data_IF_755477785299
#
_entry.id   IF_755477785299
#
_cell.length_a   1.000
_cell.length_b   1.000
_cell.length_c   1.000
_cell.angle_alpha   90.00
_cell.angle_beta   90.00
_cell.angle_gamma   90.00
#
_symmetry.space_group_name_H-M   'P 1'
#
loop_
_entity.id
_entity.type
_entity.pdbx_description
1 polymer ?
#
# COMPACT_ATOMS: atom_id res chain seq x y z
N UNK A 1 7.90 -19.47 5.27
CA UNK A 1 9.83 -18.97 5.70
C UNK A 1 9.60 -17.84 6.11
N UNK A 2 10.45 -17.31 7.48
CA UNK A 2 10.74 -16.15 8.23
C UNK A 2 11.83 -15.75 7.54
N UNK A 3 11.70 -14.00 7.12
CA UNK A 3 13.16 -13.84 6.82
C UNK A 3 13.83 -13.47 7.52
N UNK A 4 15.54 -13.64 7.11
CA UNK A 4 16.77 -13.74 8.28
C UNK A 4 17.05 -11.92 8.76
N UNK A 5 16.63 -11.60 7.80
CA UNK A 5 16.75 -9.69 8.05
C UNK A 5 15.38 -9.32 8.95
N UNK A 6 15.83 -8.40 10.13
CA UNK A 6 15.12 -8.17 10.86
C UNK A 6 14.46 -6.66 10.73
N UNK A 7 13.35 -6.61 10.68
CA UNK A 7 12.12 -5.51 10.21
C UNK A 7 10.96 -5.15 10.29
N UNK A 8 10.40 -4.28 10.62
CA UNK A 8 9.54 -3.91 11.19
C UNK A 8 8.11 -3.78 9.75
N UNK A 9 7.05 -4.20 10.34
CA UNK A 9 6.39 -3.23 9.09
C UNK A 9 5.40 -2.64 9.77
N UNK A 10 4.69 -1.42 9.02
CA UNK A 10 3.96 -0.56 9.20
C UNK A 10 2.58 -0.70 7.70
N UNK A 11 1.79 -0.49 8.65
CA UNK A 11 0.19 -0.56 8.29
C UNK A 11 -0.22 1.06 8.30
N UNK A 12 -0.09 1.70 7.37
CA UNK A 12 -0.80 3.16 7.20
C UNK A 12 -2.08 3.12 6.73
N UNK A 13 -2.93 3.39 7.73
CA UNK A 13 -4.38 3.77 7.66
C UNK A 13 -5.18 4.54 8.37
N UNK A 14 -6.48 5.09 8.04
CA UNK A 14 -7.73 5.82 9.39
C UNK A 14 -8.08 4.78 9.82
N UNK A 15 -8.77 5.65 11.08
CA UNK A 15 -9.98 4.96 12.02
C UNK A 15 -10.99 4.44 11.15
N UNK A 16 -11.30 4.91 10.35
CA UNK A 16 -12.49 4.17 9.16
C UNK A 16 -11.94 2.74 8.58
N UNK A 17 -10.89 2.94 8.15
CA UNK A 17 -10.11 2.16 7.13
C UNK A 17 -9.76 1.04 8.45
N UNK A 18 -9.25 0.83 9.55
CA UNK A 18 -9.51 0.08 10.81
C UNK A 18 -10.13 -0.62 11.31
N UNK A 19 -11.70 0.50 11.56
CA UNK A 19 -12.96 -0.10 11.92
C UNK A 19 -13.58 -1.05 10.60
N UNK A 20 -13.30 -1.01 8.78
CA UNK A 20 -13.21 -1.62 8.15
C UNK A 20 -12.74 -2.92 8.05
N UNK A 21 -11.68 -3.08 8.24
CA UNK A 21 -10.39 -4.30 8.66
C UNK A 21 -10.90 -4.73 9.89
N UNK A 22 -11.12 -4.64 10.75
CA UNK A 22 -11.29 -5.25 12.08
C UNK A 22 -12.09 -6.80 12.03
N UNK A 23 -11.37 -7.36 13.05
CA UNK A 23 -10.94 -8.82 12.69
C UNK A 23 -10.19 -9.61 11.51
N UNK A 24 -9.67 -8.87 10.74
CA UNK A 24 -8.57 -9.27 10.09
C UNK A 24 -7.13 -8.94 10.21
N UNK A 25 -6.91 -7.72 11.58
CA UNK A 25 -5.90 -7.52 12.03
C UNK A 25 -5.20 -8.60 12.55
N UNK A 26 -5.49 -9.74 13.39
CA UNK A 26 -4.85 -10.81 13.39
C UNK A 26 -4.04 -11.50 12.97
N UNK A 27 -5.19 -11.85 11.49
CA UNK A 27 -4.02 -12.59 10.52
C UNK A 27 -2.87 -11.81 9.86
N UNK A 28 -3.02 -10.01 9.44
CA UNK A 28 -2.39 -9.26 8.88
C UNK A 28 -1.14 -9.26 10.13
N UNK A 29 -0.89 -9.72 11.52
CA UNK A 29 -0.12 -9.28 12.17
C UNK A 29 0.74 -10.83 12.10
N UNK A 30 -0.13 -11.47 11.87
CA UNK A 30 0.42 -13.08 11.78
C UNK A 30 1.10 -13.70 10.80
N UNK A 31 0.65 -13.21 9.77
CA UNK A 31 1.02 -13.64 8.13
C UNK A 31 2.56 -12.60 7.57
N UNK A 32 2.47 -11.63 7.75
CA UNK A 32 3.49 -10.25 7.64
C UNK A 32 4.94 -10.99 7.85
N UNK A 33 5.78 -11.02 6.92
CA UNK A 33 7.34 -11.44 7.20
C UNK A 33 7.76 -10.16 8.12
N UNK A 34 6.94 -9.44 9.05
CA UNK A 34 7.68 -9.19 10.42
C UNK A 34 7.91 -8.86 11.66
N UNK A 35 8.90 -8.31 12.21
CA UNK A 35 9.47 -9.01 13.68
C UNK A 35 8.41 -8.29 14.30
N UNK A 36 7.99 -7.02 13.90
CA UNK A 36 6.83 -6.11 14.36
C UNK A 36 5.94 -5.62 13.49
N UNK A 37 4.59 -5.20 13.88
CA UNK A 37 3.76 -5.00 13.03
C UNK A 37 3.39 -3.61 13.61
N UNK A 38 3.84 -2.61 13.24
CA UNK A 38 2.91 -1.18 13.86
C UNK A 38 1.78 -0.74 13.11
N UNK A 39 0.42 -0.40 13.57
CA UNK A 39 -0.72 0.43 12.99
C UNK A 39 -0.27 1.75 13.07
N UNK A 40 0.33 2.79 11.81
CA UNK A 40 0.51 4.22 11.69
C UNK A 40 -0.74 4.73 11.52
N UNK A 41 -1.04 5.72 11.81
CA UNK A 41 -2.11 6.51 11.68
C UNK A 41 -2.59 7.99 12.59
N UNK A 42 -4.06 8.12 13.05
CA UNK A 42 -4.59 9.29 14.04
C UNK A 42 -4.59 8.38 15.31
N UNK A 43 -4.50 9.06 16.77
CA UNK A 43 -4.79 8.60 17.79
C UNK A 43 -5.74 7.58 18.31
N UNK A 44 -7.04 8.11 17.97
CA UNK A 44 -8.13 7.09 18.02
C UNK A 44 -7.81 5.29 17.00
N UNK A 45 -6.99 5.00 16.65
CA UNK A 45 -6.52 3.73 16.27
C UNK A 45 -5.46 3.16 17.96
N UNK A 46 -5.14 3.58 18.27
CA UNK A 46 -4.80 3.12 19.57
C UNK A 46 -5.49 2.73 20.86
N UNK A 47 -6.61 3.12 20.59
CA UNK A 47 -8.27 2.63 21.40
C UNK A 47 -8.75 1.32 20.65
N UNK A 48 -8.98 1.66 19.24
CA UNK A 48 -9.37 0.69 18.16
C UNK A 48 -8.49 -0.91 18.25
N UNK A 49 -7.15 -0.78 18.75
CA UNK A 49 -6.76 -1.51 18.88
C UNK A 49 -6.09 -2.18 20.31
N UNK A 50 -6.45 -1.00 21.04
CA UNK A 50 -6.43 -1.83 21.94
C UNK A 50 -7.72 -2.88 22.71
N UNK A 51 -9.39 -2.09 21.96
CA UNK A 51 -10.67 -3.07 22.01
C UNK A 51 -10.56 -3.84 21.09
N UNK A 52 -9.86 -3.94 20.56
CA UNK A 52 -9.97 -5.54 19.21
C UNK A 52 -9.02 -6.36 19.84
N UNK A 53 -7.76 -6.67 20.42
CA UNK A 53 -6.81 -7.15 20.94
C UNK A 53 -7.49 -7.61 22.51
N UNK A 54 -8.78 -7.56 23.09
CA UNK A 54 -9.42 -7.98 23.86
C UNK A 54 -9.97 -9.10 23.76
N UNK A 55 -10.24 -9.33 22.48
CA UNK A 55 -10.86 -10.04 21.64
C UNK A 55 -9.95 -11.34 21.19
N UNK A 56 -9.00 -11.22 21.60
CA UNK A 56 -8.08 -12.16 21.26
C UNK A 56 -6.95 -12.95 22.55
N UNK A 57 -6.84 -14.27 22.32
CA UNK A 57 -5.46 -14.78 23.47
C UNK A 57 -4.61 -14.26 23.71
N UNK A 58 -3.99 -14.12 24.78
CA UNK A 58 -2.53 -13.70 24.74
C UNK A 58 -1.33 -14.02 23.52
N UNK A 59 -1.62 -14.90 23.54
CA UNK A 59 -0.48 -15.52 22.43
C UNK A 59 -0.46 -14.95 20.77
N UNK A 60 -1.62 -14.62 20.95
CA UNK A 60 -2.00 -14.11 19.53
C UNK A 60 -1.33 -12.69 18.76
N UNK A 61 -1.01 -13.27 17.62
CA UNK A 61 0.38 -12.03 16.70
C UNK A 61 -0.32 -10.38 17.55
N UNK A 62 -1.84 -9.98 17.08
CA UNK A 62 -2.24 -8.69 17.39
C UNK A 62 -1.58 -7.90 18.92
N UNK A 63 -1.55 -8.91 19.70
CA UNK A 63 -0.92 -8.77 21.34
C UNK A 63 0.36 -8.04 21.13
N UNK A 64 1.01 -8.22 19.97
CA UNK A 64 2.28 -7.58 19.72
C UNK A 64 2.50 -6.93 19.05
N UNK A 65 1.50 -6.13 18.43
CA UNK A 65 1.38 -5.39 17.46
C UNK A 65 1.91 -3.93 18.25
N UNK A 66 2.31 -3.12 18.03
CA UNK A 66 2.77 -1.69 17.67
C UNK A 66 1.64 -0.63 17.45
N UNK A 67 1.37 0.38 18.09
CA UNK A 67 0.53 2.01 17.28
C UNK A 67 1.68 3.31 17.39
N UNK A 68 1.64 4.23 15.88
CA UNK A 68 2.61 5.06 15.91
C UNK A 68 1.59 6.44 15.48
N UNK A 69 1.95 6.92 16.22
CA UNK A 69 0.52 8.24 16.05
C UNK A 69 1.20 9.13 14.74
N UNK A 70 0.66 8.90 13.71
CA UNK A 70 0.96 9.84 11.97
C UNK A 70 1.40 11.30 12.51
N UNK A 71 0.84 12.13 13.35
CA UNK A 71 1.30 13.63 13.69
C UNK A 71 2.94 13.74 14.15
N UNK A 72 3.32 12.85 15.06
CA UNK A 72 4.82 12.47 15.63
C UNK A 72 5.47 12.15 14.20
N UNK A 73 5.41 11.59 13.37
CA UNK A 73 5.89 11.83 11.63
C UNK A 73 5.97 12.95 11.01
N UNK A 74 4.51 13.30 10.84
CA UNK A 74 4.73 14.28 10.07
C UNK A 74 3.50 15.04 10.40
N UNK A 75 3.03 16.36 10.59
CA UNK A 75 2.01 16.67 11.43
C UNK A 75 1.15 17.17 10.02
N UNK A 76 -0.10 16.59 10.47
CA UNK A 76 -1.33 16.95 9.25
C UNK A 76 -1.61 17.98 8.95
N UNK A 77 -1.89 18.95 9.95
CA UNK A 77 -2.14 20.33 9.53
C UNK A 77 -1.34 21.28 8.63
N UNK A 78 0.45 20.96 8.79
CA UNK A 78 1.37 21.47 7.90
C UNK A 78 1.19 20.65 6.25
N UNK A 79 0.88 19.52 6.20
CA UNK A 79 0.60 18.70 4.99
C UNK A 79 -1.33 19.42 4.06
N UNK A 80 -1.81 19.69 5.18
CA UNK A 80 -3.47 20.01 4.93
C UNK A 80 -3.50 21.87 4.42
N UNK A 81 -2.21 22.81 5.08
CA UNK A 81 -2.21 23.89 4.73
C UNK A 81 -1.25 23.89 3.17
N UNK A 82 -0.47 23.61 2.62
CA UNK A 82 0.08 23.66 1.66
C UNK A 82 -1.17 23.20 0.63
N UNK A 83 -1.87 22.06 0.26
CA UNK A 83 -2.95 21.53 0.01
C UNK A 83 -3.82 22.67 -0.11
N UNK A 84 -4.24 23.27 0.86
CA UNK A 84 -5.59 24.47 0.94
C UNK A 84 -4.64 25.40 -0.26
N UNK A 85 -3.46 25.93 0.11
CA UNK A 85 -3.22 27.10 -0.57
C UNK A 85 -2.96 26.55 -2.48
N UNK A 86 -2.50 25.46 -2.56
CA UNK A 86 -2.71 25.11 -4.04
C UNK A 86 -4.10 24.96 -4.68
N UNK A 87 -4.89 24.85 -3.75
CA UNK A 87 -6.18 24.78 -4.10
C UNK A 87 -6.70 26.12 -4.41
N UNK A 88 -6.78 26.76 -3.10
CA UNK A 88 -6.75 27.95 -3.26
C UNK A 88 -6.48 28.69 -4.34
N UNK A 89 -5.25 28.60 -5.05
CA UNK A 89 -4.67 29.20 -5.74
C UNK A 89 -4.94 28.87 -7.48
N UNK A 90 -5.52 27.32 -7.47
CA UNK A 90 -6.06 27.26 -8.82
C UNK A 90 -7.59 27.07 -8.95
N UNK A 91 -8.42 26.98 -7.91
CA UNK A 91 -9.42 27.18 -8.17
C UNK A 91 -10.55 28.07 -7.03
N UNK A 92 -10.20 29.09 -7.13
CA UNK A 92 -10.53 30.55 -6.73
C UNK A 92 -11.04 30.57 -5.18
N UNK A 93 -10.74 29.74 -4.40
CA UNK A 93 -11.11 29.97 -2.52
C UNK A 93 -12.24 28.80 -2.11
N UNK A 94 -11.88 27.32 -3.19
CA UNK A 94 -12.58 26.47 -2.84
C UNK A 94 -11.40 25.57 -1.86
N UNK A 95 -12.20 24.88 -0.92
CA UNK A 95 -11.59 24.62 0.26
C UNK A 95 -11.71 22.80 0.60
N UNK A 96 -10.41 22.48 0.07
CA UNK A 96 -10.02 20.94 -0.78
C UNK A 96 -10.78 19.71 0.67
N UNK A 97 -11.26 18.70 0.50
CA UNK A 97 -11.88 17.82 1.50
C UNK A 97 -10.41 17.05 1.80
N UNK A 98 -10.86 16.84 3.32
CA UNK A 98 -10.08 15.98 4.32
C UNK A 98 -9.05 14.89 3.26
N UNK A 99 -10.31 14.11 3.01
CA UNK A 99 -9.63 13.26 2.10
C UNK A 99 -8.53 13.37 0.93
N UNK A 100 -8.41 14.39 0.59
CA UNK A 100 -7.31 14.94 -0.58
C UNK A 100 -6.20 15.11 0.15
N UNK A 101 -6.01 15.65 1.17
CA UNK A 101 -5.32 15.62 2.11
C UNK A 101 -4.58 14.41 2.79
N UNK A 102 -5.45 13.64 3.02
CA UNK A 102 -5.50 12.17 3.37
C UNK A 102 -4.74 11.04 2.77
N UNK A 103 -4.76 11.12 1.48
CA UNK A 103 -4.60 10.49 0.77
C UNK A 103 -2.40 10.61 0.51
N UNK A 104 -2.11 11.86 0.10
CA UNK A 104 -1.23 12.59 -0.06
C UNK A 104 -0.39 12.32 1.52
N UNK A 105 -1.02 12.86 2.20
CA UNK A 105 -0.50 12.64 3.62
C UNK A 105 -0.07 10.75 4.13
N UNK A 106 -0.67 9.92 3.88
CA UNK A 106 -0.17 8.67 3.83
C UNK A 106 0.72 8.10 3.05
N UNK A 107 1.30 8.68 2.02
CA UNK A 107 2.25 8.38 1.10
C UNK A 107 3.35 8.76 1.87
N UNK A 108 3.15 10.23 2.34
CA UNK A 108 4.42 10.90 3.04
C UNK A 108 4.94 10.36 4.15
N UNK A 109 4.13 9.89 5.03
CA UNK A 109 4.21 8.95 5.91
C UNK A 109 5.06 7.83 5.70
N UNK A 110 4.27 6.91 4.66
CA UNK A 110 5.58 5.95 4.23
C UNK A 110 7.04 6.56 4.07
N UNK A 111 7.31 7.24 3.32
CA UNK A 111 8.78 7.80 3.34
C UNK A 111 9.27 8.05 4.99
N UNK A 112 8.51 8.99 5.54
CA UNK A 112 9.18 9.94 6.60
C UNK A 112 9.38 8.74 7.84
N UNK A 113 8.70 7.78 7.62
CA UNK A 113 9.27 6.48 8.47
C UNK A 113 10.55 6.28 8.22
N UNK A 114 11.11 6.18 7.33
CA UNK A 114 12.85 5.93 7.40
C UNK A 114 13.17 6.88 8.06
N UNK A 115 13.34 7.52 8.92
CA UNK A 115 13.82 8.97 9.81
C UNK A 115 13.80 8.35 11.24
N UNK A 116 12.77 7.51 11.42
CA UNK A 116 12.57 7.36 13.09
C UNK A 116 12.86 5.50 12.74
N UNK A 117 12.72 5.02 11.87
CA UNK A 117 13.20 3.49 11.79
C UNK A 117 14.52 3.10 12.08
N UNK A 118 14.54 2.00 13.13
CA UNK A 118 16.32 1.24 14.06
C UNK A 118 16.42 0.66 12.73
N UNK A 119 15.85 -0.18 11.71
CA UNK A 119 16.31 -0.93 11.09
C UNK A 119 16.37 -0.28 9.84
N UNK A 120 17.42 -1.40 8.90
CA UNK A 120 17.89 -0.83 7.63
C UNK A 120 16.61 -1.16 6.53
N UNK A 121 15.27 -1.35 6.42
CA UNK A 121 14.73 -2.39 6.13
C UNK A 121 13.13 -2.14 6.78
N UNK A 122 12.38 -1.57 5.92
CA UNK A 122 10.93 -1.79 6.96
C UNK A 122 9.97 -2.52 5.73
N UNK A 123 8.72 -2.73 6.25
CA UNK A 123 7.73 -3.46 4.94
C UNK A 123 6.74 -2.39 5.16
N UNK A 124 6.52 -1.69 3.87
CA UNK A 124 5.49 -0.83 4.05
C UNK A 124 3.95 -2.05 3.54
N UNK A 125 2.88 -1.98 4.44
CA UNK A 125 1.84 -2.57 4.22
C UNK A 125 0.32 -1.67 3.77
N UNK A 126 -0.38 -1.97 2.66
CA UNK A 126 -1.47 -0.87 2.85
C UNK A 126 -2.60 -1.78 3.58
N UNK A 127 -3.44 -1.09 4.27
CA UNK A 127 -4.35 -1.21 5.63
C UNK A 127 -5.42 -2.25 5.20
N UNK A 128 -6.08 -2.15 4.12
CA UNK A 128 -7.34 -2.82 3.16
C UNK A 128 -6.93 -4.20 2.44
N UNK A 129 -5.65 -4.29 2.67
CA UNK A 129 -5.00 -5.78 2.13
C UNK A 129 -4.88 -6.89 2.92
N UNK A 130 -5.27 -8.33 2.92
CA UNK A 130 -5.09 -8.96 4.02
C UNK A 130 -4.30 -10.37 3.43
N UNK A 131 -3.53 -10.43 4.15
CA UNK A 131 -2.38 -11.51 3.60
C UNK A 131 -3.45 -13.03 3.88
N UNK A 132 -3.19 -14.16 2.50
CA UNK A 132 -3.73 -15.14 2.70
C UNK A 132 -2.93 -16.37 2.84
N UNK A 133 -1.24 -16.32 2.77
CA UNK A 133 -0.34 -17.24 3.34
C UNK A 133 0.51 -16.16 3.81
N UNK A 134 1.49 -17.13 4.39
CA UNK A 134 3.15 -17.22 4.55
C UNK A 134 3.64 -16.63 3.56
N UNK A 135 4.96 -15.66 3.44
CA UNK A 135 5.28 -14.98 2.41
C UNK A 135 6.91 -14.60 2.77
N UNK A 136 7.84 -14.31 1.93
CA UNK A 136 9.13 -13.61 2.56
C UNK A 136 9.30 -12.02 1.47
N UNK A 137 9.82 -11.31 1.69
CA UNK A 137 10.39 -10.42 0.93
C UNK A 137 11.51 -9.86 0.33
N UNK A 138 12.40 -11.76 0.73
CA UNK A 138 14.07 -11.41 0.37
C UNK A 138 13.70 -12.82 -0.27
N UNK A 139 15.13 -12.57 -0.83
CA UNK A 139 15.48 -14.06 -1.72
C UNK A 139 16.37 -14.63 -0.40
N UNK A 140 16.44 -16.28 -1.32
CA UNK A 140 17.75 -17.15 0.04
C UNK A 140 19.24 -16.26 -0.32
N UNK A 141 19.43 -15.36 -0.58
CA UNK A 141 20.83 -15.21 -0.98
C UNK A 141 20.47 -12.78 0.01
N UNK A 142 19.31 -13.13 0.45
CA UNK A 142 18.96 -11.97 1.09
C UNK A 142 19.08 -10.86 0.20
N UNK A 143 18.65 -10.70 -0.26
CA UNK A 143 18.26 -9.20 -1.54
C UNK A 143 16.85 -9.07 -2.06
N UNK A 144 16.17 -7.63 -1.56
CA UNK A 144 14.88 -7.45 -1.38
C UNK A 144 13.91 -7.56 -2.54
N UNK A 145 12.84 -7.92 -2.82
CA UNK A 145 11.75 -7.98 -3.95
C UNK A 145 11.04 -7.00 -4.19
N UNK A 146 11.02 -6.33 -5.29
CA UNK A 146 9.88 -5.58 -5.68
C UNK A 146 8.93 -6.31 -6.21
N UNK A 147 7.98 -6.49 -5.62
CA UNK A 147 6.44 -7.09 -6.03
C UNK A 147 5.56 -5.78 -7.04
N UNK A 148 6.13 -6.55 -8.40
CA UNK A 148 5.40 -6.13 -9.77
C UNK A 148 4.28 -6.30 -9.71
N UNK A 149 2.92 -4.80 -10.72
CA UNK A 149 2.01 -5.23 -11.66
C UNK A 149 1.98 -4.95 -12.63
N UNK A 150 0.74 -4.76 -13.52
CA UNK A 150 0.75 -4.61 -14.79
C UNK A 150 -0.24 -2.86 -14.84
N UNK A 151 -0.36 -2.16 -13.77
CA UNK A 151 -0.65 -0.61 -14.27
C UNK A 151 -0.69 -0.22 -14.53
N UNK A 152 -0.88 1.10 -15.13
CA UNK A 152 -0.15 2.10 -15.29
C UNK A 152 -1.42 3.47 -15.11
N UNK A 153 -0.86 4.40 -14.15
CA UNK A 153 -1.51 5.69 -13.86
C UNK A 153 -0.61 6.45 -14.48
N UNK A 154 -1.16 7.58 -15.63
CA UNK A 154 0.10 8.69 -15.99
C UNK A 154 0.17 9.66 -15.74
N UNK A 155 -0.72 10.11 -14.32
CA UNK A 155 -0.13 11.26 -13.69
C UNK A 155 0.91 10.96 -12.92
N UNK A 156 1.23 9.58 -12.29
CA UNK A 156 2.30 9.62 -11.50
C UNK A 156 3.65 9.72 -12.43
N UNK A 157 3.85 9.13 -13.09
CA UNK A 157 4.89 9.28 -14.19
C UNK A 157 4.91 11.28 -14.86
N UNK A 158 3.88 11.70 -15.02
CA UNK A 158 4.36 13.21 -14.97
C UNK A 158 4.42 13.71 -13.80
N UNK A 159 4.01 13.65 -12.56
CA UNK A 159 4.72 13.75 -11.27
C UNK A 159 6.56 13.96 -11.10
N UNK A 160 6.53 12.31 -11.47
CA UNK A 160 7.79 11.69 -11.10
C UNK A 160 9.04 12.77 -12.04
N UNK A 161 8.32 12.72 -13.56
CA UNK A 161 9.00 13.92 -14.26
C UNK A 161 9.62 15.37 -14.15
N UNK A 162 8.69 15.98 -12.94
CA UNK A 162 8.52 16.95 -12.40
C UNK A 162 9.41 17.16 -11.02
N UNK A 163 9.43 16.28 -10.30
CA UNK A 163 10.67 16.13 -9.35
C UNK A 163 11.71 15.63 -9.54
N UNK A 164 11.49 14.82 -10.02
CA UNK A 164 13.10 13.98 -10.35
C UNK A 164 13.50 13.81 -12.31
N UNK A 165 13.61 15.06 -12.94
CA UNK A 165 13.29 15.17 -14.56
C UNK A 165 14.42 14.60 -15.25
N UNK A 166 15.32 13.68 -14.46
CA UNK A 166 16.35 12.91 -15.19
C UNK A 166 15.73 11.40 -15.09
N UNK A 167 14.52 10.94 -14.35
CA UNK A 167 13.48 9.97 -14.31
C UNK A 167 12.49 9.94 -15.47
N UNK A 168 11.91 8.40 -15.76
CA UNK A 168 10.73 8.41 -16.56
C UNK A 168 10.80 6.65 -16.20
N UNK A 169 9.21 6.18 -16.43
CA UNK A 169 8.96 5.14 -16.19
C UNK A 169 9.94 4.06 -17.19
N UNK A 170 10.85 3.15 -16.30
CA UNK A 170 11.71 2.59 -16.60
C UNK A 170 11.65 0.85 -16.66
N UNK A 171 10.52 0.05 -16.86
CA UNK A 171 10.08 -0.99 -16.32
C UNK A 171 8.70 -0.87 -17.18
N UNK A 172 8.21 -1.73 -17.53
CA UNK A 172 7.05 -2.18 -18.06
C UNK A 172 5.50 -2.29 -17.08
N UNK A 173 6.32 -3.03 -15.98
CA UNK A 173 5.49 -3.20 -15.29
C UNK A 173 5.42 -2.08 -14.16
N UNK A 174 4.19 -2.02 -13.23
CA UNK A 174 4.29 -0.89 -11.74
C UNK A 174 4.56 -1.58 -10.35
N UNK A 175 5.15 -1.14 -9.73
CA UNK A 175 5.25 -1.05 -8.42
C UNK A 175 4.22 -0.70 -7.45
N UNK A 176 3.15 -0.65 -7.51
CA UNK A 176 1.81 -0.66 -7.56
C UNK A 176 1.39 -2.22 -7.08
N UNK A 177 1.71 -2.25 -5.89
CA UNK A 177 1.41 -3.94 -5.53
C UNK A 177 1.21 -4.14 -3.99
N UNK A 178 -0.14 -3.17 -3.55
CA UNK A 178 -0.63 -3.04 -2.01
C UNK A 178 0.86 -2.95 -0.61
N UNK A 179 1.79 -3.21 -1.36
CA UNK A 179 3.17 -3.55 -0.32
C UNK A 179 4.32 -3.20 -0.84
N UNK A 180 5.65 -2.66 0.21
CA UNK A 180 6.52 -2.67 -0.56
C UNK A 180 7.52 -2.86 0.19
N UNK A 181 8.66 -3.44 0.46
CA UNK A 181 9.99 -3.03 1.40
C UNK A 181 10.82 -2.06 1.24
N UNK A 182 10.50 -1.16 1.79
CA UNK A 182 11.80 0.00 1.67
C UNK A 182 12.88 -0.40 2.55
N UNK A 183 13.94 0.42 1.68
CA UNK A 183 15.42 0.54 2.69
C UNK A 183 15.84 2.30 2.71
N UNK A 184 15.87 2.34 3.89
CA UNK A 184 15.84 3.53 4.73
C UNK A 184 16.75 4.25 3.95
N UNK A 185 17.87 3.87 3.82
CA UNK A 185 19.14 4.93 3.26
C UNK A 185 18.74 5.23 1.72
N UNK A 186 17.47 4.57 1.05
CA UNK A 186 17.79 4.77 -0.22
C UNK A 186 16.99 5.57 -0.14
N UNK A 187 15.34 5.71 0.42
CA UNK A 187 14.63 6.27 0.85
C UNK A 187 14.71 7.69 1.43
N UNK A 188 16.00 7.86 1.80
CA UNK A 188 16.67 9.29 2.55
C UNK A 188 17.44 9.88 1.22
N UNK A 189 17.91 8.81 0.69
CA UNK A 189 18.65 9.64 -0.68
C UNK A 189 18.07 9.93 -1.53
N UNK A 190 16.73 9.55 -2.06
CA UNK A 190 15.06 10.08 -2.54
C UNK A 190 14.62 11.29 -2.24
N UNK A 191 14.40 11.26 -1.09
CA UNK A 191 14.21 12.42 -0.38
C UNK A 191 14.61 13.78 -0.48
N UNK A 192 15.88 13.41 -0.11
CA UNK A 192 17.29 14.75 -0.65
C UNK A 192 17.48 15.20 -1.68
N UNK A 193 17.46 14.62 -2.62
CA UNK A 193 17.16 14.48 -4.19
C UNK A 193 16.04 15.42 -4.45
N UNK A 194 14.82 15.36 -3.88
CA UNK A 194 13.50 15.98 -4.14
C UNK A 194 13.83 17.10 -4.01
N UNK A 195 14.36 17.31 -2.31
CA UNK A 195 14.90 18.71 -1.80
C UNK A 195 15.58 20.00 -2.68
N UNK A 196 16.58 18.97 -3.02
CA UNK A 196 17.62 19.45 -3.47
C UNK A 196 16.81 19.88 -4.89
N UNK A 197 16.13 19.96 -5.85
CA UNK A 197 15.45 21.01 -6.29
C UNK A 197 15.16 22.06 -6.50
N UNK A 198 15.97 23.08 -7.32
CA UNK A 198 15.60 24.28 -6.58
C UNK A 198 14.34 25.13 -7.69
N UNK A 199 13.59 24.15 -8.89
CA UNK A 199 12.81 24.39 -9.64
C UNK A 199 11.14 24.10 -8.90
N UNK A 200 11.52 24.06 -7.97
CA UNK A 200 10.09 23.47 -7.48
C UNK A 200 10.21 24.61 -5.80
N UNK A 201 9.00 24.62 -5.35
CA UNK A 201 8.97 25.52 -4.32
C UNK A 201 8.66 24.36 -3.06
N UNK A 202 9.11 25.12 -1.78
CA UNK A 202 9.26 24.25 -0.85
C UNK A 202 10.69 23.84 -0.29
N UNK A 203 11.09 23.29 0.98
CA UNK A 203 12.17 22.74 1.47
C UNK A 203 12.90 20.90 2.05
N UNK A 204 11.21 20.61 1.76
CA UNK A 204 11.20 19.23 2.43
C UNK A 204 10.40 18.38 1.02
N UNK A 205 10.75 16.75 0.96
CA UNK A 205 10.66 16.26 -0.06
C UNK A 205 8.77 16.06 -0.13
N UNK A 206 8.43 16.79 1.08
CA UNK A 206 6.56 16.49 0.91
C UNK A 206 6.13 17.57 0.57
N UNK A 207 6.75 19.06 0.39
CA UNK A 207 6.25 20.33 0.26
C UNK A 207 6.48 20.30 -1.29
N UNK A 208 7.91 20.05 -1.85
CA UNK A 208 8.12 19.58 -2.89
C UNK A 208 7.34 19.19 -3.58
N UNK A 209 6.61 17.95 -3.76
CA UNK A 209 5.99 17.13 -4.11
C UNK A 209 4.58 17.51 -4.31
N UNK A 210 3.99 18.20 -3.29
CA UNK A 210 2.93 19.00 -3.16
C UNK A 210 2.63 20.44 -4.52
N UNK A 211 3.74 20.60 -4.29
CA UNK A 211 3.52 22.47 -4.86
C UNK A 211 4.27 21.86 -6.77
N UNK A 212 4.67 20.76 -6.95
CA UNK A 212 4.67 19.98 -8.28
C UNK A 212 3.17 19.88 -8.70
N UNK A 213 2.32 19.67 -8.03
CA UNK A 213 1.03 19.32 -8.63
C UNK A 213 -0.34 20.53 -8.17
N UNK A 214 -0.88 20.37 -9.91
CA UNK A 214 -1.88 21.40 -9.80
C UNK A 214 -3.27 20.91 -9.05
N UNK A 215 -3.93 21.57 -8.68
CA UNK A 215 -5.10 21.25 -8.08
C UNK A 215 -6.06 20.05 -8.30
N UNK A 216 -6.05 20.18 -10.16
CA UNK A 216 -7.10 19.07 -10.46
C UNK A 216 -5.69 17.51 -10.51
N UNK A 217 -4.88 17.77 -10.20
CA UNK A 217 -3.64 16.54 -10.30
C UNK A 217 -3.65 16.14 -8.72
N UNK A 218 -4.17 17.29 -7.73
CA UNK A 218 -4.07 16.77 -6.61
C UNK A 218 -5.90 16.16 -6.68
N UNK A 219 -6.48 16.27 -7.39
CA UNK A 219 -8.23 15.53 -7.18
C UNK A 219 -7.72 13.91 -7.92
N UNK A 220 -6.67 14.09 -9.18
CA UNK A 220 -6.77 12.79 -9.53
C UNK A 220 -5.73 11.78 -9.18
N UNK A 221 -5.07 11.80 -7.92
CA UNK A 221 -3.89 11.09 -7.12
C UNK A 221 -2.76 11.06 -7.77
N UNK A 222 -2.46 12.50 -8.31
CA UNK A 222 -1.23 12.89 -9.28
C UNK A 222 0.14 12.41 -8.60
N UNK A 223 0.33 11.67 -7.47
CA UNK A 223 1.48 10.58 -6.71
C UNK A 223 1.53 9.54 -6.30
N UNK A 224 2.44 8.88 -6.78
CA UNK A 224 2.88 7.02 -6.19
C UNK A 224 4.10 7.07 -5.33
N UNK A 225 3.92 6.82 -4.15
CA UNK A 225 5.45 6.87 -2.91
C UNK A 225 5.95 5.28 -4.10
N UNK A 226 5.27 4.32 -4.07
CA UNK A 226 5.44 3.11 -4.49
C UNK A 226 6.04 3.51 -5.84
N UNK A 227 5.26 4.34 -6.71
CA UNK A 227 5.83 4.39 -8.06
C UNK A 227 6.99 5.26 -8.57
N UNK A 228 6.94 5.82 -7.39
CA UNK A 228 7.94 6.95 -7.49
C UNK A 228 9.55 6.27 -6.98
N UNK A 229 9.38 5.58 -5.10
CA UNK A 229 10.84 4.67 -5.02
C UNK A 229 11.26 3.67 -6.49
N UNK A 230 10.35 2.59 -6.71
CA UNK A 230 11.20 1.85 -7.58
C UNK A 230 11.31 2.17 -8.61
N UNK A 231 11.01 3.23 -9.64
CA UNK A 231 11.88 4.00 -10.67
C UNK A 231 12.83 4.28 -9.85
N UNK A 232 12.77 5.51 -9.12
CA UNK A 232 14.35 6.05 -8.64
C UNK A 232 15.43 4.90 -8.18
N UNK A 233 15.23 3.93 -7.94
CA UNK A 233 15.63 2.35 -7.50
C UNK A 233 16.49 1.92 -8.71
N UNK A 234 15.32 1.62 -9.59
CA UNK A 234 15.62 0.74 -10.68
C UNK A 234 16.60 1.75 -11.74
N UNK A 235 16.35 3.18 -11.62
CA UNK A 235 17.22 4.14 -12.25
C UNK A 235 18.80 3.68 -11.75
N UNK A 236 18.76 4.44 -10.29
CA UNK A 236 20.31 4.65 -10.22
C UNK A 236 20.93 3.17 -8.98
N UNK A 237 20.11 2.59 -9.12
CA UNK A 237 20.58 1.48 -7.66
C UNK A 237 19.86 -0.01 -8.66
N UNK A 238 20.26 -0.66 -9.71
CA UNK A 238 19.68 -1.57 -10.02
C UNK A 238 19.83 -2.99 -10.00
N UNK A 239 21.07 -2.60 -9.29
CA UNK A 239 21.26 -4.00 -8.42
C UNK A 239 21.04 -4.44 -6.81
N UNK A 240 20.17 -3.32 -6.08
CA UNK A 240 19.66 -3.32 -4.91
C UNK A 240 18.51 -3.92 -4.57
N UNK A 241 17.62 -4.59 -5.66
CA UNK A 241 16.17 -5.41 -5.82
C UNK A 241 15.98 -6.29 -6.72
N UNK A 242 15.29 -7.42 -6.40
CA UNK A 242 14.76 -8.45 -7.45
C UNK A 242 13.43 -8.49 -7.69
N UNK A 243 13.41 -8.18 -8.91
CA UNK A 243 11.91 -8.10 -9.69
C UNK A 243 11.68 -9.43 -9.36
N UNK A 244 9.87 -9.16 -8.69
CA UNK A 244 8.76 -10.48 -8.59
C UNK A 244 8.03 -10.02 -8.91
N UNK A 245 7.48 -11.50 -9.83
CA UNK A 245 5.78 -11.35 -10.08
C UNK A 245 5.31 -11.45 -8.91
N UNK A 246 3.79 -10.84 -8.42
CA UNK A 246 3.33 -11.05 -7.13
C UNK A 246 1.85 -11.36 -7.34
N UNK A 247 1.11 -12.32 -7.13
CA UNK A 247 -0.05 -12.43 -7.19
C UNK A 247 -0.95 -12.29 -5.96
N UNK A 248 -1.69 -10.82 -6.41
CA UNK A 248 -2.80 -10.63 -4.78
C UNK A 248 -3.82 -10.19 -5.28
N UNK A 249 -4.93 -10.77 -5.19
CA UNK A 249 -6.40 -10.35 -5.47
C UNK A 249 -7.06 -8.89 -4.94
N UNK A 250 -6.68 -8.31 -6.02
CA UNK A 250 -6.65 -6.71 -5.59
C UNK A 250 -8.07 -6.27 -5.13
N UNK A 251 -9.13 -7.04 -6.33
CA UNK A 251 -10.13 -6.60 -6.53
C UNK A 251 -11.66 -7.98 -5.79
N UNK A 252 -10.59 -8.05 -4.31
CA UNK A 252 -11.21 -8.84 -3.32
C UNK A 252 -12.91 -8.77 -3.27
N UNK A 253 -13.38 -7.14 -2.56
CA UNK A 253 -14.53 -6.56 -2.65
C UNK A 253 -15.17 -6.85 -3.33
N UNK A 254 -14.89 -6.93 -4.51
CA UNK A 254 -15.38 -7.62 -5.31
C UNK A 254 -16.58 -9.09 -5.47
N UNK A 255 -15.83 -9.70 -4.84
CA UNK A 255 -16.04 -11.29 -4.55
C UNK A 255 -16.43 -12.14 -3.60
N UNK A 256 -15.47 -11.37 -2.56
CA UNK A 256 -15.92 -11.84 -0.73
C UNK A 256 -16.84 -10.68 -0.08
N UNK A 257 -17.01 -10.85 0.70
CA UNK A 257 -17.71 -10.09 2.13
C UNK A 257 -17.28 -10.36 3.09
N UNK A 258 -16.13 -9.35 3.52
CA UNK A 258 -14.80 -8.71 4.31
C UNK A 258 -15.46 -9.65 5.99
N UNK A 259 -16.65 -9.15 6.41
CA UNK A 259 -17.41 -9.51 7.13
C UNK A 259 -17.75 -11.19 6.95
N UNK A 260 -17.61 -11.42 6.32
CA UNK A 260 -17.94 -13.69 6.00
C UNK A 260 -17.14 -14.75 5.48
N UNK A 261 -15.80 -13.60 4.69
CA UNK A 261 -14.45 -14.49 4.27
C UNK A 261 -14.71 -15.39 5.69
N UNK A 262 -14.16 -16.23 5.26
CA UNK A 262 -14.01 -17.75 6.31
C UNK A 262 -12.61 -18.55 6.16
N UNK A 263 -12.20 -18.97 7.11
CA UNK A 263 -10.69 -19.94 7.31
C UNK A 263 -10.22 -20.30 6.35
N UNK A 264 -11.13 -21.10 5.96
CA UNK A 264 -11.60 -21.97 5.02
C UNK A 264 -11.50 -21.08 3.70
N UNK A 265 -12.28 -20.08 2.76
CA UNK A 265 -11.86 -19.24 1.99
C UNK A 265 -10.33 -18.53 1.97
N UNK A 266 -9.47 -17.69 3.21
CA UNK A 266 -8.13 -18.15 2.96
C UNK A 266 -7.22 -19.21 2.73
N UNK A 267 -7.87 -20.01 3.00
CA UNK A 267 -6.82 -21.74 2.74
C UNK A 267 -7.03 -21.78 1.12
N UNK A 268 -8.44 -21.48 0.60
CA UNK A 268 -7.99 -21.77 -0.39
C UNK A 268 -7.80 -20.79 -1.67
N UNK A 269 -7.28 -19.50 -1.07
CA UNK A 269 -6.51 -18.61 -2.21
C UNK A 269 -5.78 -18.82 -1.85
N UNK A 270 -4.85 -19.15 -0.58
CA UNK A 270 -3.54 -18.74 0.00
C UNK A 270 -2.89 -20.37 -1.59
N UNK A 271 -3.47 -20.71 -2.24
CA UNK A 271 -2.61 -21.64 -2.82
C UNK A 271 -2.45 -20.74 -4.22
N UNK A 272 -3.04 -19.74 -4.64
CA UNK A 272 -2.79 -19.22 -6.01
C UNK A 272 -2.74 -17.83 -5.74
N UNK A 273 -3.01 -16.92 -4.34
CA UNK A 273 -2.71 -15.23 -4.32
C UNK A 273 -1.89 -15.39 -2.72
N UNK A 274 -1.37 -14.06 -2.94
CA UNK A 274 -0.47 -14.13 -1.58
C UNK A 274 -1.71 -13.41 -0.53
N UNK A 275 -2.40 -12.39 -1.32
CA UNK A 275 -3.27 -11.37 -0.45
C UNK A 275 -4.21 -11.26 -1.05
N UNK A 276 -5.19 -10.33 -0.55
CA UNK A 276 -6.95 -10.22 -1.42
C UNK A 276 -7.00 -8.53 -0.46
N UNK A 277 -7.82 -7.41 -1.45
CA UNK A 277 -7.91 -6.22 -1.09
C UNK A 277 -9.07 -5.94 -0.87
N UNK A 278 -9.64 -5.00 -0.20
CA UNK A 278 -10.68 -4.88 -0.23
C UNK A 278 -11.06 -3.18 0.06
N UNK A 279 -11.07 -3.10 -1.03
CA UNK A 279 -11.27 -1.23 -1.63
C UNK A 279 -12.25 -0.79 -1.21
N UNK A 280 -12.55 0.74 -1.00
CA UNK A 280 -14.02 0.87 -0.41
C UNK A 280 -14.87 1.30 -1.49
N UNK A 281 -14.48 1.57 -2.68
CA UNK A 281 -15.69 1.77 -3.61
C UNK A 281 -16.17 0.50 -4.71
N UNK A 282 -16.10 -0.67 -3.89
CA UNK A 282 -16.03 -2.16 -4.67
C UNK A 282 -17.03 -2.35 -3.86
N UNK A 283 -17.89 -3.23 -4.56
CA UNK A 283 -19.17 -4.16 -4.09
C UNK A 283 -19.10 -5.58 -4.91
N UNK A 284 -19.99 -6.60 -3.88
CA UNK A 284 -19.63 -7.53 -4.74
C UNK A 284 -20.49 -7.75 -5.79
N UNK A 285 -19.85 -8.69 -7.05
CA UNK A 285 -20.82 -8.36 -8.46
C UNK A 285 -21.89 -9.60 -8.34
N UNK A 286 -23.07 -8.86 -8.71
CA UNK A 286 -24.30 -9.82 -8.63
C UNK A 286 -23.95 -11.51 -9.40
N UNK A 287 -23.46 -10.70 -10.56
CA UNK A 287 -22.93 -12.13 -11.76
C UNK A 287 -21.94 -13.35 -10.71
N UNK A 288 -21.33 -12.73 -9.72
CA UNK A 288 -20.10 -13.33 -9.35
C UNK A 288 -20.62 -13.99 -7.93
N UNK A 289 -21.52 -13.71 -7.51
CA UNK A 289 -22.01 -14.06 -6.17
C UNK A 289 -22.66 -15.08 -5.76
N UNK A 290 -21.38 -15.83 -4.80
CA UNK A 290 -21.70 -17.19 -4.15
C UNK A 290 -20.97 -18.40 -5.10
N UNK A 291 -19.79 -17.09 -6.24
CA UNK A 291 -18.89 -18.20 -7.13
C UNK A 291 -17.75 -18.48 -6.06
N UNK A 292 -17.32 -17.32 -5.89
CA UNK A 292 -15.86 -17.59 -4.85
C UNK A 292 -15.38 -18.09 -3.53
N UNK A 293 -16.67 -17.98 -2.81
CA UNK A 293 -17.10 -18.53 -1.42
C UNK A 293 -17.89 -19.74 -1.54
N UNK A 294 -18.48 -20.84 -2.23
CA UNK A 294 -18.39 -22.03 -2.85
C UNK A 294 -18.20 -23.02 -2.41
N UNK A 295 -18.13 -23.70 -1.22
CA UNK A 295 -17.62 -25.03 -0.66
C UNK A 295 -17.01 -25.75 -2.29
N UNK A 296 -18.23 -26.42 -2.74
CA UNK A 296 -18.51 -27.04 -4.11
C UNK A 296 -17.92 -27.01 -4.80
N UNK A 297 -17.52 -25.25 -5.11
CA UNK A 297 -16.57 -25.01 -6.41
C UNK A 297 -15.43 -24.77 -5.72
N UNK A 298 -14.79 -24.64 -4.64
CA UNK A 298 -13.50 -24.26 -4.13
C UNK A 298 -13.03 -25.80 -3.85
N UNK A 299 -14.00 -26.74 -4.27
CA UNK A 299 -13.34 -28.53 -3.56
C UNK A 299 -12.79 -28.51 -5.20
N UNK A 300 -13.22 -27.86 -6.54
CA UNK A 300 -13.31 -28.27 -7.86
C UNK A 300 -12.51 -27.21 -8.35
N UNK A 301 -11.97 -26.29 -8.12
CA UNK A 301 -11.46 -25.30 -9.22
C UNK A 301 -10.25 -24.56 -7.88
N UNK A 302 -9.19 -24.12 -8.61
CA UNK A 302 -8.53 -23.16 -7.64
C UNK A 302 -9.16 -21.71 -7.98
N UNK A 303 -8.23 -21.14 -6.97
CA UNK A 303 -8.82 -19.27 -7.00
C UNK A 303 -8.02 -19.09 -8.72
N UNK A 304 -7.28 -19.15 -8.95
CA UNK A 304 -6.79 -18.90 -10.15
C UNK A 304 -7.41 -19.04 -11.05
N UNK A 305 -8.40 -20.61 -11.26
CA UNK A 305 -8.76 -20.72 -12.49
C UNK A 305 -10.54 -20.12 -12.01
N UNK A 306 -10.96 -19.62 -11.01
CA UNK A 306 -12.56 -19.28 -11.38
C UNK A 306 -12.04 -17.69 -11.72
N UNK A 307 -10.89 -16.90 -11.42
CA UNK A 307 -10.56 -16.00 -11.51
C UNK A 307 -10.11 -15.35 -13.09
N UNK A 308 -9.46 -16.63 -14.16
CA UNK A 308 -9.28 -16.48 -14.88
C UNK A 308 -10.72 -16.39 -15.93
N UNK A 309 -11.54 -16.81 -15.61
CA UNK A 309 -12.89 -17.18 -16.06
C UNK A 309 -13.65 -15.82 -16.15
N UNK A 310 -13.42 -15.34 -14.89
CA UNK A 310 -14.37 -14.05 -14.57
C UNK A 310 -13.78 -13.28 -14.84
N UNK A 311 -12.31 -13.08 -15.20
CA UNK A 311 -11.81 -12.13 -16.27
C UNK A 311 -12.16 -11.66 -17.30
N UNK A 312 -12.55 -12.74 -18.25
CA UNK A 312 -12.90 -13.04 -19.24
C UNK A 312 -14.21 -11.87 -20.00
N UNK A 313 -14.48 -11.49 -19.03
CA UNK A 313 -16.22 -10.72 -18.81
C UNK A 313 -15.38 -9.09 -18.51
N UNK A 314 -14.32 -9.19 -18.07
CA UNK A 314 -13.62 -7.80 -17.81
C UNK A 314 -13.47 -6.88 -18.82
N UNK A 315 -14.13 -5.40 -18.36
CA UNK A 315 -13.91 -4.23 -19.65
C UNK A 315 -12.59 -3.93 -19.79
N UNK A 316 -12.60 -3.37 -21.13
CA UNK A 316 -11.05 -2.97 -21.66
C UNK A 316 -9.77 -1.85 -20.61
N UNK A 317 -10.65 -1.30 -19.54
CA UNK A 317 -10.18 -0.32 -18.39
C UNK A 317 -9.98 -1.38 -16.83
N UNK A 318 -10.69 -2.48 -16.58
CA UNK A 318 -10.55 -3.39 -15.46
C UNK A 318 -9.18 -4.22 -15.33
N UNK A 319 -8.09 -3.59 -14.22
CA UNK A 319 -7.12 -4.36 -13.95
C UNK A 319 -7.57 -5.73 -13.99
N UNK A 320 -6.47 -6.69 -14.56
CA UNK A 320 -6.46 -8.01 -14.94
C UNK A 320 -5.54 -8.68 -13.95
N UNK A 321 -5.40 -9.32 -12.91
CA UNK A 321 -4.38 -10.64 -12.43
C UNK A 321 -4.03 -11.35 -14.05
N UNK A 322 -3.04 -11.20 -14.08
CA UNK A 322 -2.02 -12.43 -14.60
C UNK A 322 -0.41 -13.19 -13.75
N UNK A 323 -1.23 -14.48 -14.67
CA UNK A 323 0.06 -15.30 -14.07
C UNK A 323 1.32 -15.56 -15.00
N UNK A 324 2.23 -15.43 -14.71
CA UNK A 324 3.52 -15.77 -15.27
C UNK A 324 3.87 -17.23 -15.85
#
# INVERSE_FOLDING_TARGET
>A
MADKIIYDAIIVQTPDDFKRMTGHHERMCRLLPADRVFFVGRSEIADLLANERENYPEDSAIKKAGFINENDILPFDAVHEIVCEIVKRDMGGQVPGRNITGWYYQQFIKWAYSNISDNKYYLVWDGDTIPCREFSMFSDDDHPFFDTKHEYHKPYFDTISKILPELSKCIDRSFISEHMIMDCDLVKELTSRIEANEGINGSSFWEKVLWSLSASELMDSGFSEFETYGTYVMSHHKDAYILRSYNSMRYGAMFFDKDKISDRDFDWLSKDFYAISFEKNQAIRPDTNNIFNNPRYQEKLSARQIMEMVQEDYKNDEYREVWD
#
